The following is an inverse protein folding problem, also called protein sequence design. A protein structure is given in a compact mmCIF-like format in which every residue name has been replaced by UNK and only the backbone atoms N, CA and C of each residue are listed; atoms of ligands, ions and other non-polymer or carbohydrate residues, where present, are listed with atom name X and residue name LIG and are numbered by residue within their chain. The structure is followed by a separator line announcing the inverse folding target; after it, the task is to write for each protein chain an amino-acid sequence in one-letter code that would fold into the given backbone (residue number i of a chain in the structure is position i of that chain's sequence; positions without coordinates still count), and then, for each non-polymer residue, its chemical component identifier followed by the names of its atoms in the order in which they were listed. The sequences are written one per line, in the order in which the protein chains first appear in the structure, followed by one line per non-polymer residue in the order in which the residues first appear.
data_IF_008059197076
#
_entry.id   IF_008059197076
#
_cell.length_a   1.000
_cell.length_b   1.000
_cell.length_c   1.000
_cell.angle_alpha   90.00
_cell.angle_beta   90.00
_cell.angle_gamma   90.00
#
_symmetry.space_group_name_H-M   'P 1'
#
loop_
_entity.id
_entity.type
_entity.pdbx_description
1 polymer ?
#
# COMPACT_ATOMS: atom_id res chain seq x y z
N UNK A 1 -18.00 29.51 6.87
CA UNK A 1 -16.76 30.04 7.66
C UNK A 1 -16.25 28.70 8.07
N UNK A 2 -16.86 27.45 7.48
CA UNK A 2 -16.85 25.99 8.13
C UNK A 2 -15.44 25.41 7.11
N UNK A 3 -14.34 25.93 7.17
CA UNK A 3 -13.37 25.07 6.68
C UNK A 3 -12.18 25.75 7.30
N UNK A 4 -10.82 24.75 6.45
CA UNK A 4 -9.29 24.80 7.08
C UNK A 4 -9.14 26.58 6.98
N UNK A 5 -8.45 26.51 7.75
CA UNK A 5 -7.74 27.74 7.53
C UNK A 5 -6.16 27.56 8.57
N UNK A 6 -5.43 28.37 7.59
CA UNK A 6 -3.86 28.48 8.21
C UNK A 6 -3.80 29.60 9.64
N UNK A 7 -3.49 28.94 10.78
CA UNK A 7 -3.37 30.14 11.81
C UNK A 7 -2.03 30.77 11.09
N UNK A 8 -2.48 31.78 10.82
CA UNK A 8 -0.99 33.19 10.16
C UNK A 8 -0.19 33.60 11.69
N UNK A 9 -0.98 33.77 13.24
CA UNK A 9 -0.32 34.47 13.86
C UNK A 9 -1.15 34.02 15.52
N UNK A 10 -0.02 33.58 16.41
CA UNK A 10 -0.75 33.20 17.76
C UNK A 10 -0.75 34.47 18.52
N UNK A 11 -1.39 35.54 19.21
CA UNK A 11 -1.63 36.25 19.53
C UNK A 11 -1.20 36.17 20.63
N UNK A 12 -2.03 35.44 21.56
CA UNK A 12 -1.78 35.00 23.05
C UNK A 12 -2.49 33.32 23.03
N UNK A 13 -2.54 32.99 24.14
CA UNK A 13 -2.73 31.62 25.07
C UNK A 13 -4.72 31.18 24.41
N UNK A 14 -5.62 32.65 24.01
CA UNK A 14 -6.70 32.22 23.80
C UNK A 14 -7.27 32.86 22.18
N UNK A 15 -6.03 33.72 21.88
CA UNK A 15 -6.12 33.95 20.45
C UNK A 15 -5.21 33.65 19.33
N UNK A 16 -6.08 33.90 18.06
CA UNK A 16 -4.75 33.64 17.01
C UNK A 16 -5.97 34.36 15.85
N UNK A 17 -5.06 34.40 14.80
CA UNK A 17 -5.13 35.23 13.34
C UNK A 17 -4.85 34.05 12.27
N UNK A 18 -6.52 34.45 11.76
CA UNK A 18 -6.23 33.65 9.88
C UNK A 18 -6.14 34.43 9.46
N UNK A 19 -5.93 34.13 7.97
CA UNK A 19 -6.35 34.75 6.48
C UNK A 19 -7.41 34.34 5.75
N UNK A 20 -8.26 34.84 5.68
CA UNK A 20 -9.40 34.63 4.81
C UNK A 20 -9.23 34.60 2.97
N UNK A 21 -9.78 33.78 2.56
CA UNK A 21 -9.82 34.29 0.94
C UNK A 21 -10.37 35.19 0.34
N UNK A 22 -11.61 35.34 1.07
CA UNK A 22 -12.41 36.09 0.94
C UNK A 22 -12.75 37.42 1.98
N UNK A 23 -12.64 38.74 1.05
CA UNK A 23 -12.56 40.06 1.74
C UNK A 23 -13.82 40.39 2.65
N UNK A 24 -13.60 40.68 4.09
CA UNK A 24 -14.52 40.75 4.83
C UNK A 24 -15.41 42.27 3.93
N UNK A 25 -16.82 41.86 4.34
CA UNK A 25 -17.76 43.00 3.71
C UNK A 25 -17.97 44.77 4.31
N UNK A 26 -17.52 43.99 5.79
CA UNK A 26 -17.77 45.23 6.75
C UNK A 26 -16.32 44.89 7.78
N UNK A 27 -16.28 46.11 8.61
CA UNK A 27 -15.23 45.66 10.63
C UNK A 27 -16.39 44.72 11.49
N UNK A 28 -15.97 43.86 11.77
CA UNK A 28 -16.81 43.66 13.34
C UNK A 28 -16.00 44.15 13.91
N UNK A 29 -15.88 44.80 15.00
CA UNK A 29 -15.04 45.11 16.47
C UNK A 29 -15.82 44.06 17.62
N UNK A 30 -16.96 43.07 17.42
CA UNK A 30 -17.08 41.94 18.39
C UNK A 30 -16.32 40.92 18.20
N UNK A 31 -17.01 40.55 19.62
CA UNK A 31 -16.02 38.99 19.93
C UNK A 31 -16.89 38.25 18.75
N UNK A 32 -16.12 38.18 17.38
CA UNK A 32 -16.92 36.90 16.45
C UNK A 32 -17.34 35.78 16.86
N UNK A 33 -17.93 35.09 16.79
CA UNK A 33 -18.12 33.55 16.79
C UNK A 33 -18.12 32.91 18.55
N UNK A 34 -19.55 32.64 19.17
CA UNK A 34 -19.67 32.59 20.19
C UNK A 34 -19.39 31.10 20.43
N UNK A 35 -19.63 30.48 19.12
CA UNK A 35 -19.16 28.87 19.22
C UNK A 35 -18.14 28.64 18.25
N UNK A 36 -17.00 29.40 18.98
CA UNK A 36 -15.83 28.01 17.54
C UNK A 36 -15.51 27.66 17.69
N UNK A 37 -15.28 26.46 17.00
CA UNK A 37 -14.98 24.83 17.43
C UNK A 37 -13.63 24.63 16.49
N UNK A 38 -12.23 24.85 17.04
CA UNK A 38 -11.09 24.13 16.52
C UNK A 38 -11.45 22.78 16.31
N UNK A 39 -11.16 22.27 15.04
CA UNK A 39 -11.72 20.89 14.85
C UNK A 39 -10.12 20.30 14.94
N UNK A 40 -9.16 20.70 15.06
CA UNK A 40 -7.40 19.88 14.50
C UNK A 40 -7.45 19.66 15.60
N UNK A 41 -6.89 19.03 16.61
CA UNK A 41 -6.01 18.60 17.25
C UNK A 41 -4.49 18.28 16.96
N UNK A 42 -4.33 17.72 15.70
CA UNK A 42 -3.28 17.28 15.05
C UNK A 42 -3.46 18.37 13.92
N UNK A 43 -2.16 18.56 13.34
CA UNK A 43 -2.31 19.38 11.45
C UNK A 43 -2.39 17.83 10.43
N UNK A 44 -2.55 18.27 9.33
CA UNK A 44 -2.66 17.58 8.82
C UNK A 44 -1.62 16.73 7.78
N UNK A 45 0.10 17.26 8.17
CA UNK A 45 0.92 17.12 8.28
C UNK A 45 1.86 17.18 6.89
N UNK A 46 2.61 16.28 6.10
CA UNK A 46 3.31 16.53 5.00
C UNK A 46 2.81 15.01 4.21
N UNK A 47 2.41 15.61 3.49
CA UNK A 47 2.14 14.39 1.90
C UNK A 47 3.50 14.19 1.37
N UNK A 48 4.84 14.17 1.35
CA UNK A 48 5.87 13.59 0.89
C UNK A 48 6.53 13.27 2.25
N UNK A 49 7.11 11.82 1.52
CA UNK A 49 8.13 11.37 2.64
C UNK A 49 9.64 12.30 2.73
N UNK A 50 10.50 12.39 3.50
CA UNK A 50 11.27 12.90 3.26
C UNK A 50 12.36 11.67 3.95
N UNK A 51 13.23 11.68 3.04
CA UNK A 51 14.19 10.49 3.55
C UNK A 51 15.46 10.43 4.68
N UNK A 52 15.34 10.05 5.94
CA UNK A 52 16.26 9.43 6.64
C UNK A 52 17.20 11.20 7.27
N UNK A 53 17.89 10.52 8.71
CA UNK A 53 18.73 12.11 9.16
C UNK A 53 19.78 11.80 8.50
N UNK A 54 20.48 12.95 8.09
CA UNK A 54 21.69 13.01 7.59
C UNK A 54 22.06 14.16 6.62
N UNK A 55 23.16 14.91 6.43
CA UNK A 55 23.55 15.40 5.69
C UNK A 55 23.55 15.25 3.75
N UNK A 56 22.09 16.16 3.95
CA UNK A 56 21.43 16.60 2.59
C UNK A 56 19.80 15.69 2.99
N UNK A 57 19.46 15.63 4.06
CA UNK A 57 18.04 15.15 3.96
C UNK A 57 16.65 16.24 4.46
N UNK A 58 17.41 17.48 4.26
CA UNK A 58 16.86 18.34 4.78
C UNK A 58 16.90 19.99 3.83
N UNK A 59 16.76 20.65 3.48
CA UNK A 59 17.06 22.33 3.44
C UNK A 59 18.08 22.94 4.07
N UNK A 60 18.91 23.51 3.27
CA UNK A 60 20.50 24.08 4.07
C UNK A 60 19.98 24.95 4.76
N UNK A 61 19.77 24.79 6.58
CA UNK A 61 19.79 25.67 7.74
C UNK A 61 18.52 25.59 8.17
N UNK A 62 17.68 24.00 8.46
CA UNK A 62 16.21 23.75 8.64
C UNK A 62 16.67 22.94 10.97
N UNK A 63 18.54 22.90 10.37
CA UNK A 63 18.48 22.66 11.79
C UNK A 63 19.65 22.90 12.06
N UNK A 64 20.14 23.35 12.99
CA UNK A 64 21.93 23.64 13.72
C UNK A 64 22.72 21.95 13.40
N UNK A 65 24.03 22.73 13.63
CA UNK A 65 25.25 21.57 13.14
C UNK A 65 25.44 20.44 14.03
N UNK A 66 24.72 19.18 13.59
CA UNK A 66 24.75 18.17 14.83
C UNK A 66 23.69 17.51 15.39
N UNK A 67 22.59 18.59 14.93
CA UNK A 67 20.62 18.16 15.42
C UNK A 67 20.63 17.35 14.85
N UNK A 68 20.19 16.04 15.78
CA UNK A 68 19.72 14.37 15.11
C UNK A 68 17.88 15.36 14.86
N UNK A 69 18.07 14.76 13.46
CA UNK A 69 16.44 15.00 13.04
C UNK A 69 15.28 14.00 13.81
N UNK A 70 14.42 14.98 14.62
CA UNK A 70 13.80 13.96 15.55
C UNK A 70 12.41 13.30 14.87
N UNK A 71 12.66 11.98 14.60
CA UNK A 71 11.52 11.05 14.24
C UNK A 71 10.12 11.68 15.11
N UNK A 72 9.52 13.11 14.74
CA UNK A 72 8.49 13.62 14.37
C UNK A 72 7.62 13.34 13.76
N UNK A 73 6.06 13.46 14.17
CA UNK A 73 4.99 13.36 13.50
C UNK A 73 4.69 14.94 12.64
N UNK A 74 5.59 15.53 12.60
CA UNK A 74 5.72 16.77 12.15
C UNK A 74 6.55 16.77 11.04
N UNK A 75 7.34 15.86 10.90
CA UNK A 75 8.48 15.97 9.87
C UNK A 75 8.15 14.71 9.03
N UNK A 76 7.89 13.65 9.65
CA UNK A 76 7.23 12.94 8.47
C UNK A 76 6.54 12.61 7.56
N UNK A 77 6.12 12.01 6.52
CA UNK A 77 4.93 11.57 5.87
C UNK A 77 3.75 11.53 6.70
N UNK A 78 2.58 12.05 6.85
CA UNK A 78 1.17 11.83 7.94
C UNK A 78 0.81 10.44 7.25
N UNK A 79 0.93 9.39 7.88
CA UNK A 79 0.67 7.62 8.29
C UNK A 79 -0.26 7.94 9.30
N UNK A 80 -1.31 7.00 9.05
CA UNK A 80 -2.16 6.47 10.30
C UNK A 80 -1.97 5.28 10.79
N UNK A 81 -2.13 5.25 11.98
CA UNK A 81 -1.96 3.40 12.29
C UNK A 81 -3.31 3.55 13.33
N UNK A 82 -4.04 2.86 13.35
CA UNK A 82 -5.21 2.13 13.94
C UNK A 82 -5.58 1.05 14.19
N UNK A 83 -6.32 0.42 15.65
CA UNK A 83 -6.85 -1.14 15.38
C UNK A 83 -7.66 -0.89 16.58
N UNK A 84 -8.46 -1.54 16.48
CA UNK A 84 -9.86 -1.91 17.96
C UNK A 84 -9.14 -2.22 19.03
N UNK A 85 -9.48 -1.86 19.94
CA UNK A 85 -9.24 -2.49 21.38
C UNK A 85 -11.23 -2.56 22.07
N UNK A 86 -11.92 -4.42 21.58
CA UNK A 86 -13.17 -4.08 22.00
C UNK A 86 -13.84 -3.71 20.72
N UNK A 87 -14.55 -2.57 20.90
CA UNK A 87 -15.25 -1.83 20.17
C UNK A 87 -14.69 -0.57 20.26
N UNK A 88 -13.78 0.06 20.79
CA UNK A 88 -13.15 1.33 20.70
C UNK A 88 -11.84 0.88 19.91
N UNK A 89 -11.87 2.65 19.32
CA UNK A 89 -10.42 2.81 18.24
C UNK A 89 -9.52 3.67 18.89
N UNK A 90 -8.29 2.57 18.84
CA UNK A 90 -7.41 3.22 18.87
C UNK A 90 -6.27 3.68 17.86
N UNK A 91 -6.01 4.91 17.62
CA UNK A 91 -5.37 5.80 16.98
C UNK A 91 -3.84 6.68 17.40
N UNK A 92 -3.12 6.42 16.26
CA UNK A 92 -1.82 7.03 16.44
C UNK A 92 -1.12 7.42 14.73
N UNK A 93 -0.73 8.41 14.43
CA UNK A 93 0.05 9.05 13.36
C UNK A 93 1.24 8.79 13.74
N UNK A 94 1.86 8.06 13.08
CA UNK A 94 3.48 7.42 12.76
C UNK A 94 4.36 8.74 13.53
N UNK A 95 5.00 8.18 14.75
CA UNK A 95 5.40 9.54 15.19
C UNK A 95 5.04 10.04 16.60
N UNK A 96 3.46 10.01 16.47
CA UNK A 96 2.68 11.14 17.46
C UNK A 96 2.23 10.52 18.20
N UNK A 97 1.58 10.86 19.00
CA UNK A 97 0.78 10.77 20.08
C UNK A 97 -1.00 9.56 19.77
N UNK A 98 -1.10 8.73 21.09
CA UNK A 98 -2.08 7.47 21.00
C UNK A 98 -3.20 8.30 21.27
N UNK A 99 -4.64 8.17 20.72
CA UNK A 99 -5.85 8.36 20.95
C UNK A 99 -6.64 7.39 20.37
N UNK A 100 -7.60 7.20 21.88
CA UNK A 100 -8.55 6.55 21.73
C UNK A 100 -10.24 7.29 21.44
N UNK A 101 -10.83 6.69 20.75
CA UNK A 101 -12.38 6.89 20.33
C UNK A 101 -13.05 6.18 20.79
N UNK A 102 -13.72 6.36 21.59
CA UNK A 102 -15.01 5.71 22.39
C UNK A 102 -16.55 5.54 21.65
N UNK A 103 -16.72 4.32 21.43
CA UNK A 103 -17.87 4.27 20.68
C UNK A 103 -18.74 4.67 21.03
N UNK A 104 -18.88 4.39 22.10
CA UNK A 104 -20.33 4.81 23.49
C UNK A 104 -20.98 6.51 23.14
N UNK A 105 -19.93 7.07 22.91
CA UNK A 105 -19.69 8.42 22.99
C UNK A 105 -20.41 8.86 21.70
N UNK A 106 -20.49 7.69 20.28
CA UNK A 106 -20.66 8.43 18.61
C UNK A 106 -20.03 9.16 17.85
N UNK A 107 -19.73 8.96 17.09
CA UNK A 107 -19.09 9.58 16.05
C UNK A 107 -18.70 11.40 16.10
N UNK A 108 -19.93 12.15 16.64
CA UNK A 108 -19.84 13.06 16.73
C UNK A 108 -18.85 13.74 18.28
N UNK A 109 -18.85 12.48 18.77
CA UNK A 109 -17.25 13.03 19.61
C UNK A 109 -15.90 12.66 19.30
N UNK A 110 -15.05 13.34 19.75
CA UNK A 110 -13.95 13.18 19.09
C UNK A 110 -12.74 11.70 20.01
N UNK A 111 -11.87 11.93 19.49
CA UNK A 111 -10.42 10.99 20.11
C UNK A 111 -9.94 11.62 20.86
N UNK A 112 -9.68 11.12 22.37
CA UNK A 112 -9.04 11.27 23.17
C UNK A 112 -7.53 11.26 23.67
N UNK A 113 -6.89 11.96 23.92
CA UNK A 113 -5.27 11.43 24.15
C UNK A 113 -5.58 9.99 25.29
N UNK A 114 -4.98 9.37 25.12
CA UNK A 114 -4.69 7.98 25.84
C UNK A 114 -3.98 8.31 27.04
N UNK A 115 -2.87 8.60 27.31
CA UNK A 115 -2.06 9.01 28.15
C UNK A 115 -2.52 10.21 29.54
N UNK A 116 -3.52 11.21 28.50
CA UNK A 116 -4.63 12.05 30.01
C UNK A 116 -5.67 11.04 30.13
N UNK A 117 -5.88 9.96 29.95
CA UNK A 117 -7.51 9.29 30.06
C UNK A 117 -6.95 8.88 31.81
N UNK A 118 -8.02 8.99 32.75
CA UNK A 118 -8.06 9.00 33.95
C UNK A 118 -7.54 6.86 34.14
N UNK A 119 -7.51 6.60 35.46
CA UNK A 119 -6.17 5.64 35.29
C UNK A 119 -5.22 5.29 34.49
N UNK A 120 -4.89 6.29 33.63
CA UNK A 120 -3.72 6.02 32.53
C UNK A 120 -2.47 5.94 33.33
N UNK A 121 -1.80 5.10 33.34
CA UNK A 121 -0.29 4.21 33.88
C UNK A 121 0.67 4.35 33.00
N UNK A 122 1.40 4.88 32.73
CA UNK A 122 2.90 4.92 31.98
C UNK A 122 2.64 4.60 30.53
N UNK A 123 1.42 4.90 30.16
CA UNK A 123 0.83 4.96 28.68
C UNK A 123 1.62 6.12 27.91
N UNK A 124 2.81 5.08 26.48
CA UNK A 124 3.28 5.20 25.45
C UNK A 124 2.92 6.76 25.47
N UNK A 125 3.61 8.13 24.97
CA UNK A 125 3.56 9.01 24.64
C UNK A 125 3.88 9.22 23.09
N UNK A 126 4.28 8.37 22.42
CA UNK A 126 4.39 8.19 21.15
C UNK A 126 4.57 6.57 20.32
N UNK A 127 4.50 6.71 18.66
CA UNK A 127 4.03 5.65 18.52
C UNK A 127 4.78 5.82 16.77
N UNK A 128 5.14 4.94 16.56
CA UNK A 128 5.40 4.08 15.17
C UNK A 128 4.14 3.77 14.33
N UNK A 129 3.62 2.12 15.25
CA UNK A 129 1.72 2.05 14.63
C UNK A 129 1.70 1.56 16.06
N UNK A 130 0.34 1.22 16.58
CA UNK A 130 -0.44 0.86 17.22
C UNK A 130 -1.06 -0.32 17.24
N UNK A 131 -0.75 -1.17 17.47
CA UNK A 131 -1.75 -3.01 17.29
C UNK A 131 -2.45 -3.50 18.61
N UNK A 132 -3.33 -4.26 17.91
CA UNK A 132 -4.01 -5.00 19.30
C UNK A 132 -4.32 -6.20 19.39
N UNK A 133 -3.56 -6.94 20.30
CA UNK A 133 -3.37 -8.60 20.39
C UNK A 133 -4.94 -9.32 20.50
N UNK A 134 -5.53 -9.89 19.43
CA UNK A 134 -6.81 -10.29 19.28
C UNK A 134 -6.84 -11.83 20.47
N UNK A 135 -6.04 -12.23 20.79
CA UNK A 135 -5.96 -13.10 21.56
C UNK A 135 -6.00 -13.21 22.75
N UNK A 136 -5.41 -12.10 23.47
CA UNK A 136 -5.08 -11.85 25.19
C UNK A 136 -5.42 -10.51 25.14
N UNK A 137 -5.58 -9.60 23.67
CA UNK A 137 -6.25 -8.18 24.23
C UNK A 137 -5.27 -7.63 25.21
N UNK A 138 -4.23 -7.27 24.58
CA UNK A 138 -2.83 -6.08 24.56
C UNK A 138 -2.78 -5.32 24.16
N UNK A 139 -2.82 -3.93 24.39
CA UNK A 139 -2.25 -2.98 23.37
C UNK A 139 -0.88 -2.99 22.91
N UNK A 140 -0.55 -3.03 21.92
CA UNK A 140 0.80 -3.57 21.65
C UNK A 140 1.18 -2.04 20.91
N UNK A 141 2.27 -1.26 21.26
CA UNK A 141 2.98 -0.02 20.74
C UNK A 141 4.55 0.16 20.49
N UNK A 142 4.19 -0.23 19.18
CA UNK A 142 5.66 0.00 18.52
C UNK A 142 6.20 1.29 17.92
N UNK A 143 7.94 1.47 18.26
CA UNK A 143 8.35 2.39 18.12
C UNK A 143 7.79 3.49 19.52
N UNK A 144 7.96 2.72 20.31
CA UNK A 144 7.43 3.33 22.02
C UNK A 144 8.56 4.04 22.60
N UNK A 145 8.19 5.46 23.10
CA UNK A 145 8.81 6.22 24.45
C UNK A 145 9.58 5.58 25.87
N UNK A 146 10.72 5.02 25.67
CA UNK A 146 11.12 4.21 27.01
C UNK A 146 10.10 5.53 28.24
N UNK A 147 10.45 4.46 29.14
CA UNK A 147 9.65 4.78 30.77
C UNK A 147 11.69 5.03 31.35
N UNK A 148 11.47 6.55 31.95
CA UNK A 148 12.22 7.19 32.59
C UNK A 148 11.54 7.45 33.93
N UNK A 149 12.03 7.27 35.51
CA UNK A 149 11.46 6.88 36.70
C UNK A 149 10.25 6.82 36.81
N UNK A 150 9.52 7.89 37.26
CA UNK A 150 8.43 7.60 36.63
C UNK A 150 7.15 7.86 35.55
N UNK A 151 7.42 8.62 34.60
CA UNK A 151 7.09 9.02 33.40
C UNK A 151 7.73 8.53 32.51
N UNK A 152 7.07 8.62 30.70
CA UNK A 152 7.93 8.57 29.85
C UNK A 152 8.43 9.40 29.33
N UNK A 153 9.57 9.32 28.58
CA UNK A 153 10.67 10.33 27.95
C UNK A 153 10.58 11.29 26.83
N UNK A 154 8.79 10.95 26.65
CA UNK A 154 8.61 11.25 25.07
C UNK A 154 9.25 11.70 24.08
N UNK A 155 10.77 10.93 24.38
CA UNK A 155 11.62 10.52 22.95
C UNK A 155 11.13 9.49 22.39
N UNK A 156 10.73 9.07 20.99
CA UNK A 156 10.75 7.67 20.25
C UNK A 156 11.95 7.00 20.35
N UNK A 157 11.59 5.71 20.92
CA UNK A 157 13.14 4.93 20.79
C UNK A 157 12.33 4.02 19.41
N UNK A 158 12.82 4.48 18.05
CA UNK A 158 12.32 3.16 16.84
C UNK A 158 12.11 1.65 17.44
N UNK A 159 13.23 0.83 17.63
CA UNK A 159 13.29 -0.06 17.99
C UNK A 159 12.39 -0.52 19.55
N UNK A 160 11.94 0.42 20.35
CA UNK A 160 11.05 -0.27 21.73
C UNK A 160 9.86 -0.54 21.40
N UNK A 161 9.15 -1.90 21.46
CA UNK A 161 7.98 -2.82 21.74
C UNK A 161 7.91 -2.26 22.80
N UNK A 162 6.40 -2.04 23.10
CA UNK A 162 5.70 -1.37 24.76
C UNK A 162 4.64 -2.16 24.56
N UNK A 163 4.15 -3.17 25.44
CA UNK A 163 2.87 -3.69 25.53
C UNK A 163 1.90 -3.43 26.70
N UNK A 164 0.53 -3.20 26.91
CA UNK A 164 -0.11 -2.52 28.12
C UNK A 164 -0.33 -4.05 28.70
N UNK A 165 -0.90 -4.05 29.99
CA UNK A 165 -1.62 -5.13 30.69
C UNK A 165 -2.82 -5.65 29.99
N UNK A 166 -3.28 -6.90 30.30
CA UNK A 166 -3.80 -7.56 29.27
C UNK A 166 -5.81 -6.95 30.10
N UNK A 167 -6.40 -6.82 29.09
CA UNK A 167 -7.73 -6.37 28.94
C UNK A 167 -7.59 -4.43 29.90
N UNK A 168 -6.67 -4.25 29.65
CA UNK A 168 -6.49 -2.86 30.14
C UNK A 168 -5.43 -2.04 28.86
N UNK A 169 -5.72 -1.00 27.70
CA UNK A 169 -5.62 -0.04 27.06
C UNK A 169 -4.24 1.06 27.86
N UNK A 170 -4.77 1.04 29.35
CA UNK A 170 -4.43 2.18 30.02
C UNK A 170 -3.09 1.76 30.96
N UNK A 171 -2.73 0.34 31.11
CA UNK A 171 -1.85 0.40 31.81
C UNK A 171 -0.79 -0.21 31.56
N UNK A 172 0.61 0.69 31.03
CA UNK A 172 1.94 0.32 30.87
C UNK A 172 2.63 -0.15 31.64
N UNK A 173 2.63 0.19 33.22
CA UNK A 173 3.64 -0.05 33.96
C UNK A 173 3.79 -1.24 34.15
N UNK A 174 5.09 -1.71 34.34
CA UNK A 174 5.27 -3.24 34.38
C UNK A 174 5.71 -3.28 35.97
N UNK A 175 5.02 -4.35 36.41
CA UNK A 175 4.59 -4.38 38.22
C UNK A 175 4.78 -6.22 37.82
N UNK A 176 5.14 -6.75 39.18
CA UNK A 176 4.93 -8.45 39.49
C UNK A 176 3.79 -8.77 39.20
N UNK A 177 2.25 -8.53 39.35
CA UNK A 177 1.39 -8.85 39.21
C UNK A 177 0.83 -8.33 38.15
N UNK A 178 1.24 -7.66 36.96
CA UNK A 178 0.79 -7.85 35.12
C UNK A 178 1.54 -8.31 34.79
N UNK A 179 0.56 -8.32 33.15
CA UNK A 179 1.53 -8.68 32.14
C UNK A 179 2.00 -7.55 31.30
N UNK A 180 1.75 -5.81 31.39
CA UNK A 180 2.83 -5.19 30.79
C UNK A 180 4.00 -5.44 30.87
N UNK A 181 4.85 -4.82 30.01
CA UNK A 181 6.15 -4.12 29.77
C UNK A 181 6.21 -4.02 28.55
N UNK A 182 7.88 -4.18 28.42
CA UNK A 182 8.81 -3.91 26.90
C UNK A 182 9.31 -4.25 26.75
N UNK A 183 10.16 -4.53 25.18
CA UNK A 183 11.26 -4.90 24.70
C UNK A 183 11.86 -4.31 23.78
N UNK A 184 12.74 -3.84 23.69
CA UNK A 184 13.64 -3.50 22.62
C UNK A 184 14.55 -4.66 21.44
N UNK A 185 13.87 -4.53 21.04
CA UNK A 185 14.41 -5.34 19.42
C UNK A 185 16.02 -5.35 19.11
N UNK A 186 16.86 -6.02 18.70
CA UNK A 186 18.11 -5.91 18.45
C UNK A 186 18.89 -5.81 17.31
N UNK A 187 18.32 -6.16 16.33
CA UNK A 187 18.39 -6.43 14.85
C UNK A 187 17.74 -4.86 14.07
N UNK A 188 18.36 -4.47 13.09
CA UNK A 188 17.58 -3.24 12.77
C UNK A 188 17.67 -2.19 13.23
N UNK A 189 17.56 -1.14 12.88
CA UNK A 189 17.47 0.78 13.22
C UNK A 189 16.41 1.11 13.16
N UNK A 190 15.56 1.06 12.77
CA UNK A 190 13.51 1.14 13.36
C UNK A 190 12.99 0.51 12.69
N UNK A 191 11.72 0.25 13.60
CA UNK A 191 10.33 -0.68 13.18
C UNK A 191 9.44 0.08 12.08
N UNK A 192 9.77 -0.62 11.30
CA UNK A 192 9.01 0.21 9.54
C UNK A 192 7.53 -0.04 10.01
N UNK A 193 7.17 -1.45 10.26
CA UNK A 193 5.68 -1.70 10.22
C UNK A 193 5.23 -3.23 11.08
N UNK A 194 4.25 -3.54 11.06
CA UNK A 194 3.87 -5.11 12.02
C UNK A 194 2.62 -5.11 11.46
N UNK A 195 1.84 -6.60 11.07
CA UNK A 195 1.33 -7.03 10.68
C UNK A 195 0.65 -8.05 11.46
N UNK A 196 -0.62 -8.37 11.73
CA UNK A 196 -1.30 -9.68 12.38
C UNK A 196 -1.23 -10.85 11.42
N UNK A 197 -1.37 -11.88 11.98
CA UNK A 197 -1.41 -13.29 11.10
C UNK A 197 -2.00 -14.48 12.12
N UNK A 198 -2.26 -15.30 11.94
CA UNK A 198 -3.42 -16.02 12.77
C UNK A 198 -2.83 -16.56 14.43
N UNK A 199 -1.79 -16.45 14.46
CA UNK A 199 -1.14 -16.63 16.09
C UNK A 199 -0.28 -15.71 16.71
N UNK A 200 0.51 -15.17 15.42
CA UNK A 200 1.56 -13.92 16.26
C UNK A 200 1.54 -12.59 15.74
N UNK A 201 2.29 -12.06 15.71
CA UNK A 201 2.70 -10.70 14.87
C UNK A 201 3.56 -10.45 14.64
N UNK A 202 3.58 -10.12 12.59
CA UNK A 202 4.78 -10.11 12.54
C UNK A 202 5.50 -8.81 12.37
N UNK A 203 6.47 -8.00 13.39
CA UNK A 203 7.22 -7.16 13.26
C UNK A 203 8.39 -7.16 12.50
N UNK A 204 8.50 -6.16 11.52
CA UNK A 204 9.16 -5.86 10.47
C UNK A 204 10.23 -4.42 10.67
N UNK A 205 11.24 -4.74 10.64
CA UNK A 205 12.55 -3.41 11.00
C UNK A 205 12.61 -3.24 9.68
N UNK A 206 13.84 -2.15 8.97
CA UNK A 206 14.25 -1.69 8.02
C UNK A 206 15.45 -3.49 7.15
N UNK A 207 15.60 -4.55 8.04
CA UNK A 207 16.61 -4.84 7.71
C UNK A 207 16.39 -6.43 8.22
N UNK A 208 14.83 -6.68 8.99
CA UNK A 208 14.90 -7.89 9.91
C UNK A 208 13.30 -8.29 10.38
N UNK A 209 13.21 -9.58 9.90
CA UNK A 209 11.75 -10.04 10.52
C UNK A 209 11.85 -10.33 11.85
N UNK A 210 10.75 -10.54 12.87
CA UNK A 210 10.65 -10.61 14.02
C UNK A 210 9.06 -11.40 14.26
N UNK A 211 8.57 -12.64 14.73
CA UNK A 211 8.07 -13.22 15.50
C UNK A 211 7.12 -12.60 16.76
N UNK A 212 6.26 -11.99 16.98
CA UNK A 212 5.82 -11.61 18.38
C UNK A 212 4.90 -12.66 18.68
N UNK A 213 4.82 -13.85 19.90
CA UNK A 213 3.59 -14.39 20.11
C UNK A 213 3.71 -14.41 22.15
N UNK A 214 1.93 -14.53 21.84
CA UNK A 214 1.95 -14.71 23.76
C UNK A 214 2.36 -15.73 23.83
N UNK A 215 2.80 -16.01 25.11
CA UNK A 215 3.32 -16.81 26.06
C UNK A 215 2.90 -17.04 27.28
N UNK A 216 2.24 -16.00 27.90
CA UNK A 216 1.80 -15.83 29.45
C UNK A 216 2.54 -15.50 30.42
N UNK A 217 2.23 -15.62 31.56
CA UNK A 217 3.66 -14.88 32.74
C UNK A 217 4.27 -16.26 32.45
N UNK A 218 5.41 -16.08 33.15
CA UNK A 218 5.65 -14.65 33.64
C UNK A 218 6.35 -13.14 32.48
N UNK A 219 6.88 -14.18 31.52
CA UNK A 219 7.68 -13.64 30.14
C UNK A 219 6.68 -12.82 29.59
N UNK A 220 4.99 -13.15 29.28
CA UNK A 220 3.58 -12.19 28.55
C UNK A 220 3.92 -12.56 26.73
N UNK A 221 4.91 -12.16 26.25
CA UNK A 221 5.14 -12.35 24.68
C UNK A 221 6.25 -12.38 24.56
N UNK A 222 7.06 -14.00 23.46
CA UNK A 222 7.92 -14.26 23.21
C UNK A 222 8.68 -13.30 21.76
N UNK A 223 9.35 -12.30 21.89
CA UNK A 223 9.76 -11.86 20.38
C UNK A 223 10.85 -12.60 19.91
N UNK A 224 10.56 -13.49 19.09
CA UNK A 224 12.26 -14.05 18.12
C UNK A 224 12.16 -13.62 16.66
N UNK A 225 13.71 -13.45 16.76
CA UNK A 225 14.30 -13.06 14.98
C UNK A 225 13.86 -14.27 14.67
N UNK A 226 13.24 -13.97 13.51
CA UNK A 226 13.16 -15.09 11.80
C UNK A 226 13.70 -14.73 11.21
N UNK A 227 13.93 -13.93 10.72
CA UNK A 227 15.39 -13.30 9.61
C UNK A 227 16.25 -11.98 9.83
N UNK A 228 16.96 -11.81 9.27
CA UNK A 228 17.59 -10.72 9.41
C UNK A 228 18.39 -10.28 7.78
N UNK A 229 17.48 -10.38 6.57
CA UNK A 229 18.16 -10.31 5.40
C UNK A 229 17.29 -9.33 5.00
N UNK A 230 16.15 -9.73 5.31
CA UNK A 230 14.76 -9.15 4.34
C UNK A 230 13.97 -8.04 5.80
N UNK A 231 14.06 -6.86 5.37
CA UNK A 231 13.63 -5.75 5.74
C UNK A 231 12.22 -5.18 5.05
N UNK A 232 11.31 -4.64 5.68
CA UNK A 232 9.97 -4.20 4.89
C UNK A 232 10.53 -2.28 4.32
N UNK A 233 9.84 -2.52 3.20
CA UNK A 233 10.24 -1.31 2.46
C UNK A 233 9.48 0.02 2.62
N UNK A 234 8.49 0.06 3.29
CA UNK A 234 7.38 0.36 4.05
C UNK A 234 6.45 -0.08 4.80
N UNK A 235 5.59 1.52 5.64
CA UNK A 235 5.02 0.45 6.77
C UNK A 235 3.64 0.11 6.82
N UNK A 236 3.45 -0.02 5.40
CA UNK A 236 2.04 -0.49 4.56
C UNK A 236 2.38 -1.89 3.82
N UNK A 237 3.81 -2.31 3.38
CA UNK A 237 3.93 -3.25 2.46
C UNK A 237 3.61 -4.38 2.66
N UNK A 238 3.42 -5.24 3.94
CA UNK A 238 3.00 -6.33 4.18
C UNK A 238 1.71 -6.54 4.58
N UNK A 239 0.99 -7.62 4.20
CA UNK A 239 -0.49 -7.69 4.04
C UNK A 239 -0.19 -9.35 4.65
N UNK A 240 -1.45 -10.18 5.19
CA UNK A 240 -1.57 -11.56 5.44
C UNK A 240 -2.05 -12.11 4.48
N UNK A 241 -2.21 -13.00 4.35
CA UNK A 241 -3.43 -13.91 2.98
C UNK A 241 -3.36 -15.36 3.25
N UNK A 242 -4.08 -15.80 2.65
CA UNK A 242 -4.20 -17.55 2.25
C UNK A 242 -2.50 -18.08 2.05
N UNK A 243 -1.97 -18.72 3.33
CA UNK A 243 -0.07 -19.16 2.56
C UNK A 243 0.94 -18.30 3.59
N UNK A 244 0.27 -17.20 3.91
CA UNK A 244 1.28 -16.53 5.49
C UNK A 244 1.01 -15.22 5.01
N UNK A 245 2.27 -14.49 5.60
CA UNK A 245 2.42 -13.07 4.97
C UNK A 245 3.16 -12.44 4.32
N UNK A 246 2.94 -11.72 3.29
CA UNK A 246 3.10 -11.43 2.07
C UNK A 246 4.02 -10.05 1.95
N UNK A 247 5.10 -9.57 1.72
CA UNK A 247 5.78 -8.49 2.04
C UNK A 247 6.60 -7.93 0.62
N UNK A 248 7.03 -6.81 0.52
CA UNK A 248 7.70 -6.29 -0.36
C UNK A 248 9.26 -5.63 0.69
N UNK A 249 10.13 -6.41 0.16
CA UNK A 249 11.14 -5.81 0.47
C UNK A 249 12.46 -4.49 -0.47
N UNK A 250 13.01 -4.53 -0.01
CA UNK A 250 13.94 -3.39 -1.17
C UNK A 250 14.49 -3.83 -2.23
N UNK A 251 14.71 -5.44 -2.43
CA UNK A 251 15.42 -6.26 -3.70
C UNK A 251 13.97 -7.04 -4.44
N UNK A 252 13.34 -7.24 -3.70
CA UNK A 252 11.51 -8.46 -4.12
C UNK A 252 10.80 -8.51 -2.96
N UNK A 253 9.60 -9.07 -3.26
CA UNK A 253 8.92 -9.72 -2.80
C UNK A 253 9.29 -11.36 -2.07
N UNK A 254 8.49 -11.52 -0.71
CA UNK A 254 8.77 -12.71 0.35
C UNK A 254 7.22 -13.22 0.53
N UNK A 255 7.23 -14.50 1.02
CA UNK A 255 6.11 -14.58 1.86
C UNK A 255 6.76 -15.46 3.28
N UNK A 256 5.84 -15.24 4.21
CA UNK A 256 6.67 -15.73 5.71
C UNK A 256 5.31 -16.84 6.04
N UNK A 257 5.90 -18.20 5.89
CA UNK A 257 4.87 -19.03 6.29
C UNK A 257 5.57 -19.75 7.11
N UNK A 258 6.24 -19.04 8.49
CA UNK A 258 7.44 -20.17 9.79
C UNK A 258 8.47 -20.08 9.03
N UNK A 259 8.47 -20.01 7.49
CA UNK A 259 10.54 -19.47 7.29
C UNK A 259 9.92 -18.38 5.65
N UNK A 260 11.03 -17.79 5.81
CA UNK A 260 10.94 -16.40 5.00
C UNK A 260 11.52 -17.48 3.19
N UNK A 261 10.90 -16.77 2.59
CA UNK A 261 10.95 -17.48 1.30
C UNK A 261 10.69 -16.60 0.21
N UNK A 262 11.71 -16.29 -1.09
CA UNK A 262 11.76 -15.26 -1.99
C UNK A 262 10.47 -15.86 -2.81
N UNK A 263 9.60 -15.24 -3.52
CA UNK A 263 9.00 -15.25 -4.25
C UNK A 263 9.11 -14.82 -5.40
N UNK A 264 9.72 -16.18 -6.51
CA UNK A 264 9.76 -16.22 -7.95
C UNK A 264 9.24 -14.86 -8.90
N UNK A 265 9.59 -13.72 -9.21
CA UNK A 265 9.12 -12.83 -9.96
C UNK A 265 9.45 -12.10 -11.31
N UNK A 266 8.66 -12.66 -12.20
CA UNK A 266 8.78 -12.67 -13.73
C UNK A 266 9.02 -10.79 -13.94
N UNK A 267 7.97 -9.83 -13.07
CA UNK A 267 8.04 -8.78 -13.54
C UNK A 267 8.82 -7.76 -12.56
N UNK A 268 10.01 -8.41 -11.51
CA UNK A 268 10.72 -7.66 -10.77
C UNK A 268 11.54 -6.38 -11.24
N UNK A 269 11.87 -7.13 -12.80
CA UNK A 269 12.96 -6.07 -12.85
C UNK A 269 12.35 -4.68 -13.39
N UNK A 270 10.98 -5.25 -13.79
CA UNK A 270 9.98 -4.01 -14.23
C UNK A 270 9.50 -2.91 -13.23
N UNK A 271 9.44 -3.58 -12.49
CA UNK A 271 8.56 -3.19 -10.97
C UNK A 271 9.91 -1.87 -10.33
N UNK A 272 10.91 -2.51 -10.33
CA UNK A 272 12.03 -1.96 -9.21
C UNK A 272 13.08 -1.00 -10.44
N UNK A 273 12.97 -1.11 -11.62
CA UNK A 273 13.62 -0.04 -12.16
C UNK A 273 12.69 0.91 -12.35
N UNK A 274 11.74 1.07 -11.81
CA UNK A 274 10.68 2.18 -12.50
C UNK A 274 10.32 2.29 -10.80
N UNK A 275 10.48 1.94 -9.42
CA UNK A 275 9.94 2.51 -8.54
C UNK A 275 10.90 4.13 -8.23
N UNK A 276 10.09 4.96 -7.36
CA UNK A 276 10.65 6.35 -7.20
C UNK A 276 10.64 5.84 -5.41
N UNK A 277 11.83 5.29 -4.86
CA UNK A 277 13.01 4.92 -4.06
C UNK A 277 13.21 6.45 -2.51
N UNK A 278 12.98 6.95 -3.53
CA UNK A 278 12.32 8.81 -2.48
C UNK A 278 11.23 8.68 -1.98
N UNK A 279 10.07 7.72 -2.78
CA UNK A 279 8.86 8.37 -2.11
C UNK A 279 8.15 6.87 -1.43
N UNK A 280 9.06 5.80 -1.45
CA UNK A 280 8.58 4.37 -1.15
C UNK A 280 7.87 4.10 -0.15
N UNK A 281 7.76 4.98 0.93
CA UNK A 281 7.26 5.16 2.27
C UNK A 281 5.73 4.75 1.69
N UNK A 282 4.91 5.40 0.66
CA UNK A 282 4.15 5.49 0.05
C UNK A 282 3.12 3.82 -0.02
N UNK A 283 4.45 3.25 -0.38
CA UNK A 283 4.01 1.73 -1.11
C UNK A 283 2.87 1.06 0.38
N UNK A 284 1.96 0.63 -0.28
CA UNK A 284 1.42 -0.51 0.64
C UNK A 284 0.30 -1.92 -0.17
N UNK A 285 0.53 -2.88 0.44
CA UNK A 285 0.05 -4.05 -0.03
C UNK A 285 -1.64 -3.71 0.34
N UNK A 286 -2.30 -4.95 -0.20
CA UNK A 286 -3.37 -4.77 -0.37
C UNK A 286 -3.84 -6.37 -1.03
N UNK A 287 -4.99 -6.96 -0.03
CA UNK A 287 -5.59 -8.84 -1.00
C UNK A 287 -6.63 -8.66 -1.54
N UNK A 288 -7.07 -9.35 -2.37
CA UNK A 288 -8.32 -9.62 -3.36
C UNK A 288 -8.45 -10.78 -2.84
N UNK A 289 -9.47 -11.43 -2.21
CA UNK A 289 -9.67 -13.11 -1.39
C UNK A 289 -10.48 -13.31 -2.55
N UNK A 290 -11.25 -12.87 -3.06
CA UNK A 290 -12.08 -13.79 -4.33
C UNK A 290 -11.30 -14.05 -5.54
N UNK A 291 -9.98 -13.30 -5.95
CA UNK A 291 -9.43 -13.75 -6.91
C UNK A 291 -8.11 -14.27 -6.79
N UNK A 292 -8.06 -14.72 -5.17
CA UNK A 292 -6.22 -15.05 -4.54
C UNK A 292 -5.62 -14.38 -5.13
N UNK A 293 -5.23 -13.30 -4.90
CA UNK A 293 -4.61 -11.89 -4.75
C UNK A 293 -4.38 -11.09 -3.66
N UNK A 294 -2.96 -10.93 -3.65
CA UNK A 294 -2.08 -9.81 -2.92
C UNK A 294 -1.34 -9.42 -4.10
N UNK A 295 -1.29 -7.77 -3.65
CA UNK A 295 -0.75 -6.88 -4.18
C UNK A 295 0.11 -5.60 -3.83
N UNK A 296 0.93 -4.89 -4.18
CA UNK A 296 1.50 -3.91 -3.79
C UNK A 296 0.95 -2.26 -4.81
N UNK A 297 0.21 -1.52 -4.43
CA UNK A 297 0.77 0.08 -5.24
C UNK A 297 1.83 0.98 -4.80
N UNK A 298 2.29 1.44 -5.71
CA UNK A 298 4.02 1.90 -5.75
C UNK A 298 3.86 3.11 -6.45
N UNK A 299 4.63 4.02 -6.06
CA UNK A 299 5.18 5.17 -6.74
C UNK A 299 5.52 5.05 -8.22
N UNK A 300 5.79 5.18 -9.07
CA UNK A 300 6.75 5.20 -10.46
C UNK A 300 7.49 6.37 -10.00
N UNK A 301 9.17 6.03 -10.77
CA UNK A 301 9.91 6.78 -10.96
C UNK A 301 9.62 8.47 -11.71
N UNK A 302 8.41 8.75 -12.02
CA UNK A 302 8.49 9.97 -12.76
C UNK A 302 7.01 10.35 -11.70
N UNK A 303 6.43 9.57 -10.42
CA UNK A 303 5.49 9.95 -9.90
C UNK A 303 5.54 10.14 -8.71
N UNK A 304 5.59 11.41 -8.28
CA UNK A 304 5.79 11.20 -6.08
C UNK A 304 4.67 10.90 -5.70
N UNK A 305 3.57 10.32 -6.36
CA UNK A 305 2.48 9.86 -5.62
C UNK A 305 2.27 8.18 -6.59
N UNK A 306 1.50 7.47 -5.75
CA UNK A 306 1.10 5.87 -6.09
C UNK A 306 0.45 6.05 -7.76
N UNK A 307 0.56 5.22 -8.85
CA UNK A 307 -0.14 5.50 -9.95
C UNK A 307 0.37 4.18 -10.53
N UNK A 308 0.62 3.12 -9.77
CA UNK A 308 1.22 1.73 -10.54
C UNK A 308 0.93 1.01 -9.23
N UNK A 309 0.73 -0.29 -9.80
CA UNK A 309 0.74 -1.43 -8.95
C UNK A 309 1.08 -2.72 -9.54
N UNK A 310 1.29 -3.81 -8.54
CA UNK A 310 1.84 -5.42 -8.90
C UNK A 310 1.16 -6.18 -8.33
N UNK A 311 0.68 -7.49 -8.97
CA UNK A 311 -0.33 -8.13 -8.12
C UNK A 311 0.36 -9.84 -8.14
N UNK A 312 0.26 -10.60 -7.40
CA UNK A 312 0.56 -11.84 -7.83
C UNK A 312 -0.34 -13.09 -6.79
N UNK A 313 -1.04 -13.15 -7.85
CA UNK A 313 -1.90 -14.58 -7.54
C UNK A 313 -1.13 -15.51 -7.38
N UNK A 314 -1.67 -16.17 -5.66
CA UNK A 314 -0.86 -16.88 -4.91
C UNK A 314 -1.39 -18.14 -5.35
N UNK A 315 -2.60 -18.95 -6.06
CA UNK A 315 -2.81 -20.02 -6.78
C UNK A 315 -2.24 -20.28 -7.66
N UNK A 316 -2.49 -19.25 -8.80
CA UNK A 316 -1.81 -20.04 -10.02
C UNK A 316 -0.05 -19.51 -9.99
N UNK A 317 0.28 -18.79 -9.46
CA UNK A 317 1.86 -18.36 -9.15
C UNK A 317 2.11 -17.38 -10.36
N UNK A 318 1.04 -16.76 -10.81
CA UNK A 318 0.71 -15.55 -11.75
C UNK A 318 1.06 -14.22 -11.47
N UNK A 319 1.67 -13.66 -12.19
CA UNK A 319 2.36 -11.84 -11.82
C UNK A 319 1.91 -11.09 -12.84
N UNK A 320 0.84 -9.94 -12.61
CA UNK A 320 0.79 -9.51 -13.55
C UNK A 320 0.70 -7.52 -12.86
N UNK A 321 0.76 -6.16 -13.28
CA UNK A 321 1.21 -5.35 -13.01
C UNK A 321 -0.10 -3.98 -14.14
N UNK A 322 -0.56 -2.79 -13.70
CA UNK A 322 -0.71 -1.79 -14.69
C UNK A 322 -0.55 -0.69 -14.04
N UNK A 323 -1.82 0.60 -14.31
CA UNK A 323 -1.66 1.66 -14.02
C UNK A 323 -2.85 1.81 -13.20
N UNK A 324 -2.87 2.05 -11.32
CA UNK A 324 -3.88 2.66 -10.94
C UNK A 324 -3.59 4.08 -9.34
N UNK A 325 -4.03 4.61 -9.51
CA UNK A 325 -4.16 5.96 -8.57
C UNK A 325 -4.69 5.28 -7.41
N UNK A 326 -4.43 4.46 -6.34
CA UNK A 326 -4.85 3.98 -4.88
C UNK A 326 -4.23 4.06 -4.18
N UNK A 327 -4.74 4.71 -2.69
CA UNK A 327 -4.25 5.46 -1.62
C UNK A 327 -4.52 4.24 0.01
N UNK A 328 -5.57 3.67 -0.50
CA UNK A 328 -6.11 2.54 0.40
C UNK A 328 -6.86 1.63 -0.40
N UNK A 329 -6.63 0.56 0.65
CA UNK A 329 -7.72 -0.25 0.20
C UNK A 329 -8.37 -1.19 1.02
N UNK A 330 -9.83 -1.35 1.11
CA UNK A 330 -10.26 -2.70 2.34
C UNK A 330 -10.80 -3.94 1.20
N UNK A 331 -10.28 -5.25 1.43
CA UNK A 331 -11.19 -6.20 1.07
C UNK A 331 -11.95 -6.62 1.15
N UNK A 332 -13.11 -7.17 0.49
CA UNK A 332 -14.57 -7.81 0.15
C UNK A 332 -14.49 -8.50 1.87
N UNK A 333 -15.64 -8.03 2.76
CA UNK A 333 -16.10 -8.63 3.54
C UNK A 333 -17.09 -8.26 4.27
N UNK A 334 -17.07 -7.01 4.91
CA UNK A 334 -17.98 -5.94 6.03
C UNK A 334 -18.80 -5.49 4.48
N UNK A 335 -18.00 -5.07 3.31
CA UNK A 335 -18.50 -4.79 2.29
C UNK A 335 -18.77 -5.69 1.18
N UNK A 336 -19.86 -6.29 0.13
CA UNK A 336 -19.84 -7.47 -0.82
C UNK A 336 -18.34 -7.11 -1.79
N UNK A 337 -18.13 -5.99 -2.05
CA UNK A 337 -16.69 -6.14 -3.04
C UNK A 337 -15.56 -5.03 -2.42
N UNK A 338 -14.81 -5.35 -2.50
CA UNK A 338 -13.34 -4.51 -2.53
C UNK A 338 -13.33 -3.02 -2.75
N UNK A 339 -13.24 -1.86 -1.43
CA UNK A 339 -13.05 -0.61 -1.85
C UNK A 339 -11.89 -0.28 -1.57
N UNK A 340 -12.08 0.76 -2.13
CA UNK A 340 -10.33 1.91 -2.37
C UNK A 340 -10.57 2.96 -2.74
N UNK A 341 -9.64 3.82 -2.00
CA UNK A 341 -9.58 5.61 -1.77
C UNK A 341 -8.58 5.99 -3.28
N UNK A 342 -9.10 6.93 -4.05
CA UNK A 342 -8.08 7.54 -4.61
C UNK A 342 -8.91 8.96 -5.68
N UNK A 343 -8.19 10.02 -5.78
CA UNK A 343 -8.80 10.87 -6.36
C UNK A 343 -9.63 11.84 -5.84
N UNK A 344 -9.50 11.33 -4.77
CA UNK A 344 -10.69 12.27 -3.99
C UNK A 344 -11.97 11.47 -3.84
N UNK A 345 -11.93 9.86 -4.47
CA UNK A 345 -13.32 9.53 -4.34
C UNK A 345 -13.21 8.23 -3.09
N UNK A 346 -14.50 7.52 -2.99
CA UNK A 346 -14.03 5.97 -2.64
C UNK A 346 -14.11 5.08 -3.94
N UNK A 347 -13.96 4.22 -4.29
CA UNK A 347 -14.13 3.39 -5.53
C UNK A 347 -14.60 1.94 -4.89
N UNK A 348 -15.54 1.52 -5.35
CA UNK A 348 -15.91 0.07 -5.54
C UNK A 348 -15.36 -0.74 -6.61
N UNK A 349 -14.26 -1.50 -6.09
CA UNK A 349 -13.45 -2.71 -7.06
C UNK A 349 -14.10 -3.99 -7.42
N UNK A 350 -13.94 -4.63 -8.79
CA UNK A 350 -14.47 -5.75 -8.83
C UNK A 350 -15.67 -5.63 -9.14
N UNK A 351 -16.49 -4.23 -9.57
CA UNK A 351 -18.05 -4.46 -10.16
C UNK A 351 -17.70 -3.66 -11.42
N UNK A 352 -18.75 -4.78 -12.05
CA UNK A 352 -18.89 -4.03 -13.92
C UNK A 352 -17.09 -4.66 -14.29
N UNK A 353 -17.09 -3.96 -15.81
CA UNK A 353 -15.97 -4.23 -16.88
C UNK A 353 -15.86 -2.81 -17.32
N UNK A 354 -15.89 -1.82 -16.23
CA UNK A 354 -15.49 -0.24 -16.99
C UNK A 354 -14.51 0.39 -15.73
N UNK A 355 -14.11 1.30 -16.37
CA UNK A 355 -13.74 2.56 -15.42
C UNK A 355 -13.91 3.30 -15.12
N UNK A 356 -14.89 3.74 -13.59
CA UNK A 356 -15.82 4.60 -13.46
C UNK A 356 -17.00 5.13 -14.63
N UNK A 357 -17.57 4.13 -15.52
CA UNK A 357 -18.26 4.49 -16.60
C UNK A 357 -17.24 4.94 -17.82
N UNK A 358 -16.07 4.33 -17.70
CA UNK A 358 -15.27 4.81 -18.95
C UNK A 358 -14.62 3.48 -19.41
N UNK A 359 -13.94 3.43 -20.87
CA UNK A 359 -13.23 2.58 -21.05
C UNK A 359 -12.23 2.39 -19.93
N UNK A 360 -11.73 0.56 -19.80
CA UNK A 360 -10.88 0.27 -19.24
C UNK A 360 -9.55 0.40 -20.49
N UNK A 361 -8.29 1.14 -20.01
CA UNK A 361 -7.23 1.51 -20.90
C UNK A 361 -6.46 0.52 -20.68
N UNK A 362 -5.82 -0.08 -22.05
CA UNK A 362 -4.45 -0.85 -22.08
C UNK A 362 -4.59 -1.68 -20.93
N UNK A 363 -5.62 -2.69 -21.38
CA UNK A 363 -6.13 -3.90 -20.95
C UNK A 363 -5.13 -4.88 -22.17
N UNK A 364 -4.40 -5.70 -21.83
CA UNK A 364 -3.45 -6.65 -22.40
C UNK A 364 -2.94 -7.56 -21.90
N UNK A 365 -2.68 -8.81 -22.67
CA UNK A 365 -1.74 -9.96 -22.74
C UNK A 365 -0.80 -10.09 -23.47
N UNK A 366 0.45 -10.08 -23.24
CA UNK A 366 1.55 -10.41 -24.47
C UNK A 366 2.12 -11.23 -24.44
N UNK A 367 2.45 -12.43 -25.64
CA UNK A 367 3.04 -13.37 -25.26
C UNK A 367 4.99 -13.29 -25.12
N UNK A 368 5.66 -13.95 -24.67
CA UNK A 368 7.24 -14.25 -24.74
C UNK A 368 6.91 -14.62 -26.64
N UNK A 369 8.80 -14.12 -26.97
CA UNK A 369 9.12 -14.50 -28.47
C UNK A 369 8.68 -15.98 -28.43
N UNK A 370 8.67 -16.24 -29.64
CA UNK A 370 8.35 -17.44 -29.83
C UNK A 370 8.94 -17.56 -31.36
N UNK A 371 9.58 -18.99 -31.64
CA UNK A 371 9.69 -18.89 -33.20
C UNK A 371 9.61 -20.22 -33.88
N UNK A 372 10.00 -20.82 -34.88
CA UNK A 372 9.87 -22.20 -35.62
C UNK A 372 11.43 -22.46 -35.66
N UNK A 373 11.83 -23.54 -35.07
CA UNK A 373 13.16 -24.28 -35.37
C UNK A 373 14.41 -23.55 -34.87
N UNK A 374 14.44 -23.25 -33.57
CA UNK A 374 15.27 -22.65 -32.79
C UNK A 374 16.05 -21.20 -33.32
N UNK A 375 14.96 -20.22 -34.53
CA UNK A 375 14.84 -19.09 -35.07
C UNK A 375 15.94 -18.85 -36.43
N UNK A 376 16.35 -20.24 -36.68
CA UNK A 376 16.97 -20.61 -38.01
C UNK A 376 16.29 -19.91 -39.42
N UNK A 377 15.04 -19.91 -39.47
CA UNK A 377 14.18 -19.52 -40.28
C UNK A 377 12.93 -18.55 -39.91
N UNK A 378 13.16 -17.85 -41.53
CA UNK A 378 11.80 -16.86 -40.82
C UNK A 378 10.93 -17.78 -40.71
N UNK A 379 10.02 -17.14 -40.36
CA UNK A 379 8.57 -17.58 -39.96
C UNK A 379 7.45 -16.76 -40.52
N UNK A 380 6.66 -17.23 -41.11
CA UNK A 380 5.24 -16.90 -42.04
C UNK A 380 4.09 -17.20 -41.27
N UNK A 381 3.38 -16.35 -40.72
CA UNK A 381 1.88 -16.18 -40.16
C UNK A 381 1.07 -15.35 -40.93
N UNK A 382 -0.36 -16.37 -41.50
CA UNK A 382 -1.29 -16.22 -42.16
C UNK A 382 -2.19 -16.06 -41.85
N UNK A 383 -2.64 -16.70 -40.84
CA UNK A 383 -4.38 -16.73 -40.46
C UNK A 383 -4.29 -17.02 -38.75
N UNK A 384 -5.34 -15.85 -37.91
CA UNK A 384 -5.63 -16.29 -36.66
C UNK A 384 -6.61 -16.78 -36.33
N UNK A 385 -7.04 -18.16 -35.88
CA UNK A 385 -8.62 -18.30 -35.33
C UNK A 385 -8.48 -18.12 -33.63
N UNK A 386 -8.93 -16.54 -33.39
CA UNK A 386 -9.39 -16.15 -32.52
C UNK A 386 -10.51 -17.21 -31.31
N UNK A 387 -9.56 -17.50 -30.13
CA UNK A 387 -10.66 -18.08 -29.32
C UNK A 387 -10.88 -17.19 -28.07
N UNK A 388 -12.01 -16.13 -28.45
CA UNK A 388 -12.17 -15.12 -27.31
C UNK A 388 -13.72 -15.11 -26.78
N UNK A 389 -14.31 -15.21 -25.47
CA UNK A 389 -15.97 -15.23 -25.19
C UNK A 389 -15.77 -13.63 -24.90
N UNK A 390 -17.19 -12.75 -25.60
CA UNK A 390 -16.96 -11.84 -24.75
C UNK A 390 -18.06 -11.93 -23.91
N UNK A 391 -17.96 -10.84 -22.68
CA UNK A 391 -18.81 -10.95 -21.33
C UNK A 391 -19.67 -9.57 -21.76
N UNK A 392 -21.02 -9.33 -20.80
CA UNK A 392 -21.55 -8.41 -20.37
C UNK A 392 -22.35 -7.26 -21.54
N UNK A 393 -21.99 -7.13 -22.41
CA UNK A 393 -22.35 -6.30 -23.36
C UNK A 393 -22.50 -6.37 -24.46
N UNK A 394 -24.16 -6.27 -24.77
CA UNK A 394 -24.49 -6.42 -25.75
C UNK A 394 -24.40 -5.84 -27.06
N UNK A 395 -23.28 -4.58 -26.81
CA UNK A 395 -23.24 -4.00 -27.97
C UNK A 395 -22.12 -4.23 -29.06
N UNK A 396 -21.57 -5.01 -28.57
CA UNK A 396 -20.37 -6.07 -29.17
C UNK A 396 -18.98 -5.30 -29.27
N UNK A 397 -18.37 -5.39 -28.07
CA UNK A 397 -16.95 -5.04 -27.95
C UNK A 397 -15.95 -6.15 -28.89
N UNK A 398 -14.76 -5.23 -29.11
CA UNK A 398 -13.80 -5.91 -29.96
C UNK A 398 -12.37 -6.03 -29.16
N UNK A 399 -11.84 -7.25 -29.57
CA UNK A 399 -10.00 -6.87 -29.18
C UNK A 399 -9.11 -6.87 -30.42
N UNK A 400 -7.94 -6.26 -30.67
CA UNK A 400 -6.99 -6.06 -31.65
C UNK A 400 -6.17 -7.53 -31.25
N UNK A 401 -5.69 -8.20 -32.06
CA UNK A 401 -4.69 -9.49 -32.30
C UNK A 401 -3.62 -8.50 -32.88
N UNK A 402 -2.37 -8.08 -31.92
CA UNK A 402 -1.28 -7.38 -32.57
C UNK A 402 -0.09 -8.49 -32.74
N UNK A 403 0.37 -8.47 -34.12
CA UNK A 403 1.62 -9.54 -34.34
C UNK A 403 2.84 -8.79 -34.14
N UNK A 404 3.54 -8.78 -33.56
CA UNK A 404 4.89 -8.05 -33.47
C UNK A 404 5.87 -9.06 -34.07
N UNK A 405 7.25 -8.89 -34.79
CA UNK A 405 8.40 -9.48 -34.87
C UNK A 405 9.64 -8.75 -34.99
N UNK A 406 10.62 -9.51 -34.95
CA UNK A 406 11.80 -8.94 -35.29
C UNK A 406 13.05 -9.65 -36.01
N UNK A 407 14.03 -9.94 -36.46
CA UNK A 407 14.62 -10.55 -37.45
C UNK A 407 16.06 -11.45 -36.59
N UNK A 408 16.76 -10.54 -35.02
CA UNK A 408 17.54 -11.16 -34.90
C UNK A 408 17.09 -10.71 -32.86
N UNK A 409 17.36 -11.68 -32.27
CA UNK A 409 17.67 -11.69 -30.97
C UNK A 409 17.99 -9.83 -30.43
N UNK A 410 17.49 -9.51 -29.80
CA UNK A 410 17.53 -7.97 -29.22
C UNK A 410 17.69 -7.19 -30.03
N UNK A 411 16.83 -7.11 -31.85
CA UNK A 411 16.58 -6.59 -32.37
C UNK A 411 15.06 -5.73 -31.56
N UNK A 412 15.07 -4.63 -31.57
CA UNK A 412 13.38 -3.90 -31.16
C UNK A 412 12.42 -4.65 -32.28
N UNK A 413 11.04 -4.73 -31.42
CA UNK A 413 9.75 -5.71 -31.98
C UNK A 413 8.77 -4.19 -32.53
N UNK A 414 8.90 -4.76 -34.47
CA UNK A 414 7.95 -3.95 -34.62
C UNK A 414 6.55 -4.60 -35.35
N UNK A 415 5.87 -3.60 -35.16
CA UNK A 415 4.03 -4.25 -35.45
C UNK A 415 4.39 -5.07 -36.68
N UNK A 416 4.16 -5.74 -37.13
CA UNK A 416 4.05 -6.39 -38.29
C UNK A 416 2.27 -6.47 -38.53
N UNK A 417 1.15 -6.88 -38.22
CA UNK A 417 -0.10 -7.11 -38.52
C UNK A 417 -0.79 -6.68 -37.14
N UNK A 418 -2.20 -5.57 -37.26
CA UNK A 418 -3.24 -5.52 -36.25
C UNK A 418 -4.24 -6.01 -36.93
N UNK A 419 -5.25 -6.92 -36.42
CA UNK A 419 -6.26 -7.23 -36.52
C UNK A 419 -7.29 -7.38 -35.64
N UNK A 420 -8.39 -6.58 -35.65
CA UNK A 420 -9.05 -6.22 -34.82
C UNK A 420 -10.64 -7.44 -34.72
N UNK A 421 -11.09 -7.74 -33.70
CA UNK A 421 -11.75 -9.60 -33.35
C UNK A 421 -13.11 -8.61 -32.80
N UNK A 422 -13.84 -9.23 -33.18
CA UNK A 422 -15.40 -8.91 -32.75
C UNK A 422 -16.06 -10.78 -32.23
N UNK A 423 -17.21 -10.54 -31.60
CA UNK A 423 -17.81 -11.91 -30.96
C UNK A 423 -18.12 -12.40 -32.92
N UNK A 424 -18.63 -11.93 -33.93
CA UNK A 424 -18.31 -12.13 -34.86
C UNK A 424 -17.50 -12.90 -35.81
N UNK A 425 -16.40 -12.58 -35.15
CA UNK A 425 -14.51 -12.97 -36.32
C UNK A 425 -14.42 -14.37 -36.16
N UNK A 426 -14.98 -15.14 -36.77
CA UNK A 426 -14.35 -16.56 -36.69
C UNK A 426 -12.89 -17.10 -37.17
N UNK A 427 -12.16 -15.70 -38.08
CA UNK A 427 -11.03 -16.00 -38.64
C UNK A 427 -10.32 -14.87 -38.96
N UNK A 428 -9.13 -14.42 -38.49
CA UNK A 428 -8.65 -13.27 -38.66
C UNK A 428 -7.24 -13.54 -39.97
N UNK A 429 -6.95 -12.63 -40.91
CA UNK A 429 -6.43 -12.74 -41.75
C UNK A 429 -4.86 -11.67 -41.68
N UNK A 430 -3.74 -12.16 -41.30
CA UNK A 430 -2.48 -11.27 -41.01
C UNK A 430 -1.45 -11.82 -42.05
N UNK A 431 -0.33 -10.80 -42.04
CA UNK A 431 0.65 -11.30 -42.92
C UNK A 431 2.14 -10.56 -41.86
N UNK A 432 2.44 -11.19 -41.39
CA UNK A 432 3.36 -11.16 -40.59
C UNK A 432 4.63 -12.21 -40.89
N UNK A 433 5.87 -11.59 -40.90
CA UNK A 433 6.88 -12.33 -41.36
C UNK A 433 8.64 -11.84 -40.47
N UNK A 434 8.62 -12.99 -39.63
CA UNK A 434 9.86 -12.59 -38.77
C UNK A 434 10.29 -13.95 -38.22
N UNK A 435 11.72 -13.94 -38.08
CA UNK A 435 12.49 -14.80 -37.12
C UNK A 435 12.09 -15.22 -35.78
N UNK A 436 11.75 -14.15 -35.15
CA UNK A 436 10.33 -14.71 -34.04
C UNK A 436 9.79 -13.61 -34.00
N UNK A 437 8.38 -14.03 -33.27
CA UNK A 437 7.16 -13.36 -33.23
C UNK A 437 6.77 -13.35 -31.79
N UNK A 438 5.68 -12.03 -31.16
CA UNK A 438 4.96 -11.72 -30.08
C UNK A 438 3.34 -11.58 -30.91
N UNK A 439 2.73 -12.42 -30.01
CA UNK A 439 1.56 -12.17 -29.56
C UNK A 439 1.05 -10.88 -28.65
N UNK A 440 0.32 -9.64 -29.07
CA UNK A 440 -0.13 -9.19 -27.87
C UNK A 440 -1.95 -9.20 -28.49
N UNK A 441 -2.48 -9.24 -27.63
CA UNK A 441 -4.10 -9.39 -27.60
C UNK A 441 -4.55 -8.59 -26.43
N UNK A 442 -5.02 -7.23 -27.35
CA UNK A 442 -5.73 -6.32 -26.26
C UNK A 442 -6.82 -5.65 -26.71
N UNK A 443 -7.92 -5.05 -25.11
CA UNK A 443 -8.85 -4.25 -25.76
C UNK A 443 -8.61 -3.22 -26.86
N UNK A 444 -9.67 -3.25 -27.89
CA UNK A 444 -9.25 -2.25 -29.31
C UNK A 444 -9.75 -0.68 -27.59
N UNK A 445 -8.44 0.05 -27.75
CA UNK A 445 -9.03 1.12 -26.94
C UNK A 445 -9.37 2.30 -28.28
N UNK A 446 -10.36 3.08 -27.63
CA UNK A 446 -11.08 4.47 -27.72
C UNK A 446 -12.28 3.55 -28.33
N UNK A 447 -12.57 2.76 -28.76
CA UNK A 447 -14.15 1.90 -28.42
C UNK A 447 -14.63 1.97 -27.52
N UNK A 448 -16.04 3.20 -27.71
CA UNK A 448 -17.30 3.28 -26.71
C UNK A 448 -17.91 1.97 -26.34
N UNK A 449 -18.08 1.25 -27.43
CA UNK A 449 -18.64 -0.09 -27.70
C UNK A 449 -17.79 -1.42 -26.34
N UNK A 450 -16.59 -0.98 -25.80
CA UNK A 450 -16.20 -1.47 -25.11
C UNK A 450 -16.52 -1.44 -23.64
N UNK A 451 -16.59 -0.17 -23.18
CA UNK A 451 -16.99 -0.02 -21.83
C UNK A 451 -18.36 -0.94 -21.56
N UNK A 452 -18.02 -1.52 -20.29
CA UNK A 452 -18.76 -2.57 -19.51
C UNK A 452 -18.63 -3.89 -20.37
N UNK A 453 -17.29 -4.07 -21.26
CA UNK A 453 -17.38 -5.40 -21.77
C UNK A 453 -15.90 -5.95 -21.26
N UNK A 454 -16.40 -7.15 -20.39
CA UNK A 454 -15.04 -7.95 -20.16
C UNK A 454 -15.12 -9.55 -21.60
N UNK A 455 -13.71 -9.60 -21.39
CA UNK A 455 -13.28 -10.66 -22.71
C UNK A 455 -12.53 -11.82 -21.48
N UNK A 456 -12.75 -12.72 -22.02
CA UNK A 456 -12.29 -14.17 -21.98
C UNK A 456 -11.02 -14.68 -23.28
N UNK A 457 -10.09 -15.44 -23.01
CA UNK A 457 -9.01 -15.89 -24.00
C UNK A 457 -8.91 -16.81 -23.64
N UNK A 458 -9.69 -18.03 -24.83
CA UNK A 458 -8.74 -19.00 -24.51
C UNK A 458 -7.32 -19.52 -25.96
N UNK A 459 -7.91 -20.86 -26.32
CA UNK A 459 -6.65 -21.17 -27.05
C UNK A 459 -6.47 -20.56 -28.15
N UNK A 460 -6.01 -19.54 -28.39
CA UNK A 460 -5.64 -19.08 -30.10
C UNK A 460 -5.40 -19.87 -31.03
N UNK A 461 -5.34 -20.01 -32.17
CA UNK A 461 -4.63 -20.78 -33.14
C UNK A 461 -4.34 -19.58 -34.04
N UNK A 462 -2.80 -19.94 -34.31
CA UNK A 462 -2.58 -19.51 -35.61
C UNK A 462 -1.97 -20.09 -36.48
N UNK A 463 -1.90 -20.02 -37.75
CA UNK A 463 -1.47 -20.72 -38.99
C UNK A 463 0.21 -20.56 -39.62
N UNK A 464 1.07 -21.05 -39.13
CA UNK A 464 2.35 -20.74 -39.08
C UNK A 464 2.88 -21.87 -39.95
N UNK A 465 3.93 -20.72 -40.83
CA UNK A 465 4.96 -21.81 -41.79
C UNK A 465 5.96 -21.29 -41.63
N UNK A 466 7.32 -22.11 -42.25
CA UNK A 466 8.90 -21.61 -42.88
C UNK A 466 8.63 -20.88 -43.64
N UNK A 467 9.53 -19.44 -43.74
CA UNK A 467 9.38 -19.38 -45.21
C UNK A 467 10.74 -18.70 -45.06
N UNK A 468 12.00 -19.70 -45.01
CA UNK A 468 13.58 -19.71 -46.05
C UNK A 468 14.13 -18.97 -44.76
N UNK A 469 15.46 -18.90 -45.36
CA UNK A 469 16.57 -18.64 -43.85
C UNK A 469 16.79 -17.09 -45.04
N UNK A 470 16.65 -16.79 -45.53
CA UNK A 470 16.56 -14.49 -45.51
C UNK A 470 15.41 -14.51 -46.22
#
# INVERSE_FOLDING_TARGET
MNKEYQITKIVDANSFEITSAVAANSSDTGNGGGSTVAAYQINVGRNDFIQGTGWGANPWGDDGWGSTSSLSATNQLRLWTHDNFGEDLIIAPRGGNIYKWDASNGVSTRAVLLSGLGGASKVPTKALQVITSEIDRHLIVLGADPISGSSRTGVLDPMLVAFSDQENELEFNPTTTNTAGSVRLSSGSQIIGAVKSRQEINIFTDTSLYSMQFVGPPFTFAINLIDNATGLIAPKAAITAPGGVYYMSYDGFYVYSGQVAKLPCAVKNYVFSDLNTSQAFKIFAFSNKEHNEVGWFYPSSSSEEIDRYVIYNYQDNLWYYGQLTRHAWLDSGVQPYPQATGNNYLYQHEFGFDDDGSEMQNVFIESSDFDLDDGNQFTFMSRIIPDVKFIANSAGGSIDIVTKVRNYPGDSLSTAATSTVSSNTQQAFIRARGRQAVLRIQSTDGNSSNIGTGWRLGATRIDVRTDGRR
#
